data_IF_744505817993
#
_entry.id   IF_744505817993
#
_cell.length_a   1.000
_cell.length_b   1.000
_cell.length_c   1.000
_cell.angle_alpha   90.00
_cell.angle_beta   90.00
_cell.angle_gamma   90.00
#
_symmetry.space_group_name_H-M   'P 1'
#
loop_
_entity.id
_entity.type
_entity.pdbx_description
1 polymer ?
#
# COMPACT_ATOMS: atom_id res chain seq x y z
N UNK A 1 -7.87 -5.11 5.79
CA UNK A 1 -8.84 -4.04 5.33
C UNK A 1 -8.53 -3.82 3.66
N UNK A 2 -9.81 -3.88 2.79
CA UNK A 2 -9.42 -3.32 1.52
C UNK A 2 -9.13 -1.76 1.72
N UNK A 3 -7.91 -1.36 0.60
CA UNK A 3 -7.57 -0.16 0.54
C UNK A 3 -8.35 0.63 -0.57
N UNK A 4 -9.02 2.01 -0.37
CA UNK A 4 -9.83 2.22 -1.09
C UNK A 4 -9.21 3.77 -1.09
N UNK A 5 -9.51 4.71 -2.06
CA UNK A 5 -9.49 6.00 -2.66
C UNK A 5 -10.13 7.24 -1.77
N UNK A 6 -10.61 8.18 -2.01
CA UNK A 6 -11.01 9.40 -1.13
C UNK A 6 -12.75 9.31 -1.89
N UNK A 7 -12.91 8.63 -3.14
CA UNK A 7 -13.90 8.41 -4.03
C UNK A 7 -14.56 6.92 -3.68
N UNK A 8 -14.01 6.00 -2.41
CA UNK A 8 -14.53 5.03 -2.06
C UNK A 8 -14.13 3.89 -3.13
N UNK A 9 -13.22 4.04 -4.41
CA UNK A 9 -12.79 3.20 -4.82
C UNK A 9 -11.84 1.96 -4.73
N UNK A 10 -12.07 0.64 -4.89
CA UNK A 10 -10.39 -0.25 -4.28
C UNK A 10 -10.08 -0.27 -4.90
N UNK A 11 -8.26 -0.05 -4.20
CA UNK A 11 -7.72 0.52 -4.86
C UNK A 11 -6.31 -1.01 -5.39
N UNK A 12 -6.89 -1.91 -6.72
CA UNK A 12 -6.08 -3.07 -6.80
C UNK A 12 -4.83 -3.28 -6.81
N UNK A 13 -4.29 -1.58 -7.42
CA UNK A 13 -2.63 -1.93 -7.56
C UNK A 13 -1.48 -1.21 -6.48
N UNK A 14 -0.39 -2.02 -6.31
CA UNK A 14 0.53 -1.69 -5.37
C UNK A 14 0.71 -0.29 -5.41
N UNK A 15 1.05 0.89 -6.66
CA UNK A 15 1.27 1.84 -7.01
C UNK A 15 0.20 2.78 -6.29
N UNK A 16 -1.26 2.32 -6.73
CA UNK A 16 -2.42 3.02 -6.10
C UNK A 16 -2.18 3.03 -4.55
N UNK A 17 -2.44 2.03 -4.30
CA UNK A 17 -1.99 1.50 -2.57
C UNK A 17 -1.33 2.76 -2.36
N UNK A 18 0.19 2.49 -2.53
CA UNK A 18 1.25 3.26 -1.89
C UNK A 18 1.03 4.68 -1.80
N UNK A 19 0.46 5.46 -3.63
CA UNK A 19 -0.13 6.75 -3.56
C UNK A 19 -1.20 7.00 -2.22
N UNK A 20 -1.86 6.94 -2.04
CA UNK A 20 -2.90 6.78 -0.80
C UNK A 20 -2.24 6.77 0.58
N UNK A 21 -1.48 5.75 1.01
CA UNK A 21 -0.53 5.94 1.98
C UNK A 21 0.65 7.49 2.16
N UNK A 22 0.82 7.60 1.35
CA UNK A 22 1.52 8.84 0.76
C UNK A 22 0.73 10.21 1.49
N UNK A 23 -0.02 9.63 0.68
CA UNK A 23 -1.47 11.34 1.31
C UNK A 23 -1.93 10.93 2.41
N UNK A 24 -1.88 10.10 2.98
CA UNK A 24 -2.57 9.81 4.50
C UNK A 24 -1.76 10.01 4.85
N UNK A 25 -0.14 9.89 5.01
CA UNK A 25 0.71 10.23 5.92
C UNK A 25 1.21 11.65 5.46
N UNK A 26 1.07 12.14 4.86
CA UNK A 26 1.17 13.58 4.55
C UNK A 26 -0.12 14.67 5.38
N UNK A 27 -1.51 14.45 5.72
CA UNK A 27 -2.18 14.61 6.37
C UNK A 27 -1.97 14.30 7.61
N UNK A 28 -1.66 13.28 8.00
CA UNK A 28 -2.06 12.54 9.59
C UNK A 28 -0.73 13.43 10.03
N UNK A 29 0.60 13.86 9.47
CA UNK A 29 1.86 13.59 10.10
C UNK A 29 1.66 16.01 10.22
N UNK A 30 0.94 16.63 9.15
CA UNK A 30 0.50 17.86 9.29
C UNK A 30 1.50 18.54 9.27
N UNK A 31 3.10 17.92 8.80
CA UNK A 31 3.95 18.46 8.90
C UNK A 31 4.01 18.89 6.50
N UNK A 32 4.20 20.34 6.21
CA UNK A 32 4.95 20.80 4.95
C UNK A 32 6.01 19.63 4.93
N UNK A 33 5.61 18.36 4.88
CA UNK A 33 6.29 17.90 4.27
C UNK A 33 7.40 18.38 2.77
N UNK A 34 8.07 19.37 2.78
CA UNK A 34 8.87 19.72 2.15
C UNK A 34 9.63 18.78 1.15
N UNK A 35 9.19 17.82 1.02
CA UNK A 35 10.44 16.63 0.55
C UNK A 35 10.14 17.32 -1.29
N UNK A 36 11.54 17.78 -1.62
CA UNK A 36 11.54 17.85 -3.03
C UNK A 36 11.03 16.78 -3.96
N UNK A 37 10.31 16.77 -4.81
CA UNK A 37 9.66 16.06 -5.98
C UNK A 37 11.40 15.28 -6.24
N UNK A 38 12.26 16.27 -6.35
CA UNK A 38 13.77 15.64 -7.65
C UNK A 38 13.91 14.68 -6.11
N UNK A 39 14.22 14.42 -4.92
CA UNK A 39 14.26 13.47 -4.06
C UNK A 39 13.81 12.61 -3.89
N UNK A 40 12.54 12.86 -4.79
CA UNK A 40 11.45 11.53 -4.47
C UNK A 40 11.93 10.41 -5.25
N UNK A 41 12.21 11.66 -6.90
CA UNK A 41 12.16 11.08 -7.99
C UNK A 41 13.82 10.15 -8.55
N UNK A 42 14.63 10.72 -6.95
CA UNK A 42 15.99 9.88 -6.82
C UNK A 42 15.76 8.70 -6.15
N UNK A 43 14.62 8.21 -5.46
CA UNK A 43 14.97 6.75 -4.65
C UNK A 43 14.09 6.21 -6.06
N UNK A 44 15.18 5.38 -5.83
CA UNK A 44 15.42 4.32 -7.17
C UNK A 44 14.43 3.31 -6.41
N UNK A 45 13.12 3.22 -6.83
CA UNK A 45 12.31 1.59 -7.09
C UNK A 45 13.24 0.67 -7.71
N UNK A 46 13.23 -0.23 -6.56
CA UNK A 46 14.35 -1.33 -7.21
C UNK A 46 13.22 -2.40 -8.06
N UNK A 47 13.94 -3.02 -9.00
CA UNK A 47 13.07 -4.08 -10.04
C UNK A 47 12.65 -5.07 -9.10
N UNK A 48 11.34 -5.01 -9.12
CA UNK A 48 10.18 -6.29 -7.97
C UNK A 48 10.42 -7.66 -8.93
N UNK A 49 10.99 -8.62 -8.42
CA UNK A 49 11.12 -10.08 -9.42
C UNK A 49 9.21 -9.83 -9.92
N UNK A 50 8.98 -10.65 -11.03
CA UNK A 50 7.52 -10.87 -11.06
C UNK A 50 6.82 -11.13 -10.61
N UNK A 51 7.12 -12.55 -10.19
CA UNK A 51 6.50 -13.41 -9.27
C UNK A 51 5.96 -12.62 -7.87
N UNK A 52 7.02 -11.63 -7.50
CA UNK A 52 6.86 -10.66 -6.29
C UNK A 52 5.71 -10.04 -6.65
N UNK A 53 5.67 -9.36 -7.54
CA UNK A 53 4.70 -8.28 -8.54
C UNK A 53 3.53 -8.64 -7.91
N UNK A 54 3.41 -9.68 -8.61
CA UNK A 54 2.29 -10.89 -9.08
C UNK A 54 2.05 -11.27 -7.76
N UNK A 55 2.47 -11.82 -6.55
CA UNK A 55 2.13 -11.57 -4.89
C UNK A 55 2.08 -10.85 -4.72
N UNK A 56 1.82 -9.32 -4.51
CA UNK A 56 1.40 -8.72 -3.89
C UNK A 56 0.39 -7.36 -4.87
N UNK A 57 0.10 -8.37 -5.95
CA UNK A 57 -1.15 -7.39 -6.55
C UNK A 57 -2.66 -8.58 -6.83
N UNK A 58 -2.31 -9.61 -6.38
CA UNK A 58 -3.49 -10.94 -5.71
C UNK A 58 -3.80 -10.81 -5.10
N UNK A 59 -5.24 -10.60 -5.23
CA UNK A 59 -6.49 -10.18 -4.74
C UNK A 59 -6.67 -11.61 -3.24
N UNK A 60 -6.25 -11.28 -2.15
CA UNK A 60 -6.08 -12.27 -0.92
C UNK A 60 -7.73 -12.79 -0.70
N UNK A 61 -7.53 -14.13 -1.13
CA UNK A 61 -9.19 -14.68 -0.79
C UNK A 61 -9.83 -15.08 0.44
N UNK A 62 -11.00 -14.97 0.90
CA UNK A 62 -11.26 -15.06 2.16
C UNK A 62 -10.95 -16.39 2.82
N UNK A 63 -10.40 -17.49 2.50
CA UNK A 63 -9.80 -18.42 3.28
C UNK A 63 -8.50 -17.54 4.18
N UNK A 64 -7.52 -17.44 3.11
CA UNK A 64 -6.19 -15.90 3.78
C UNK A 64 -6.97 -15.20 4.61
N UNK A 65 -7.68 -14.03 4.51
CA UNK A 65 -7.97 -13.45 5.44
C UNK A 65 -8.57 -13.96 6.72
N UNK A 66 -8.99 -15.16 6.84
CA UNK A 66 -9.49 -16.29 7.96
C UNK A 66 -8.25 -16.33 9.04
N UNK A 67 -7.40 -17.42 7.84
CA UNK A 67 -6.74 -17.52 8.32
C UNK A 67 -5.41 -16.72 9.41
N UNK A 68 -5.70 -15.05 8.43
CA UNK A 68 -4.70 -14.45 9.40
C UNK A 68 -5.06 -13.82 10.54
N UNK A 69 -6.20 -13.48 10.24
CA UNK A 69 -6.97 -13.11 11.69
C UNK A 69 -7.41 -14.01 12.69
N UNK A 70 -7.28 -15.57 12.45
CA UNK A 70 -7.39 -16.84 13.35
C UNK A 70 -5.29 -16.27 14.22
N UNK A 71 -4.86 -16.52 13.10
CA UNK A 71 -3.19 -16.16 13.58
C UNK A 71 -2.82 -14.75 14.94
N UNK A 72 -4.40 -13.58 14.29
CA UNK A 72 -3.85 -12.37 15.05
C UNK A 72 -4.54 -12.33 16.64
N UNK A 73 -5.66 -13.09 16.45
CA UNK A 73 -6.31 -13.54 18.23
C UNK A 73 -5.69 -14.51 18.53
N UNK A 74 -4.94 -15.19 18.48
CA UNK A 74 -4.06 -16.07 18.95
C UNK A 74 -2.24 -15.88 19.67
N UNK A 75 -2.32 -14.47 19.63
CA UNK A 75 -1.23 -13.59 19.98
C UNK A 75 -1.33 -12.58 20.69
#
# INVERSE_FOLDING_TARGET
MPIKDKDDHLLTTSTKRLKQWREYFYELFNVPMNVDPILIQQITTPDIEPNEKERQEKTSTLQKVAEAIKQMKNH
#
